data_IF_405529662365
#
_entry.id   IF_405529662365
#
_cell.length_a   1.000
_cell.length_b   1.000
_cell.length_c   1.000
_cell.angle_alpha   90.00
_cell.angle_beta   90.00
_cell.angle_gamma   90.00
#
_symmetry.space_group_name_H-M   'P 1'
#
loop_
_entity.id
_entity.type
_entity.pdbx_description
1 polymer ?
#
# COMPACT_ATOMS: atom_id res chain seq x y z
N UNK A 1 20.47 -17.33 -4.72
CA UNK A 1 20.01 -16.83 -6.15
C UNK A 1 18.78 -17.08 -6.02
N UNK A 2 17.55 -17.33 -5.14
CA UNK A 2 16.21 -17.93 -5.65
C UNK A 2 15.20 -17.13 -5.10
N UNK A 3 15.16 -16.27 -4.66
CA UNK A 3 13.71 -15.40 -4.13
C UNK A 3 13.89 -14.07 -5.17
N UNK A 4 14.55 -13.61 -5.83
CA UNK A 4 14.40 -12.55 -6.55
C UNK A 4 13.44 -12.51 -7.50
N UNK A 5 13.17 -13.93 -8.37
CA UNK A 5 11.89 -13.57 -9.14
C UNK A 5 10.74 -13.61 -8.61
N UNK A 6 10.44 -14.10 -6.98
CA UNK A 6 9.61 -13.77 -6.92
C UNK A 6 9.18 -12.77 -6.76
N UNK A 7 10.39 -11.59 -6.27
CA UNK A 7 10.01 -10.19 -5.81
C UNK A 7 9.65 -9.53 -7.45
N UNK A 8 10.11 -9.79 -8.57
CA UNK A 8 10.09 -9.33 -9.91
C UNK A 8 8.82 -9.99 -10.46
N UNK A 9 8.25 -11.38 -10.05
CA UNK A 9 6.85 -11.69 -10.24
C UNK A 9 5.53 -10.71 -9.27
N UNK A 10 5.95 -10.76 -8.18
CA UNK A 10 5.17 -9.89 -7.01
C UNK A 10 5.42 -8.18 -7.94
N UNK A 11 5.96 -7.46 -8.45
CA UNK A 11 6.12 -6.22 -8.68
C UNK A 11 5.29 -6.20 -9.91
N UNK A 12 5.67 -7.21 -10.82
CA UNK A 12 4.92 -7.46 -11.96
C UNK A 12 3.08 -7.79 -11.96
N UNK A 13 2.95 -8.38 -10.47
CA UNK A 13 1.29 -8.60 -10.53
C UNK A 13 0.67 -7.64 -10.07
N UNK A 14 1.52 -6.67 -8.98
CA UNK A 14 1.31 -5.18 -8.08
C UNK A 14 1.47 -4.17 -9.77
N UNK A 15 2.14 -4.07 -10.93
CA UNK A 15 1.77 -3.28 -12.05
C UNK A 15 0.22 -3.86 -12.58
N UNK A 16 0.31 -5.06 -12.93
CA UNK A 16 -0.81 -5.46 -13.86
C UNK A 16 -1.90 -5.51 -13.02
N UNK A 17 -2.47 -5.54 -11.71
CA UNK A 17 -3.08 -5.32 -10.78
C UNK A 17 -3.82 -3.88 -10.65
N UNK A 18 -3.11 -2.91 -10.41
CA UNK A 18 -3.04 -1.21 -10.82
C UNK A 18 -4.12 -1.20 -12.14
N UNK A 19 -3.36 -1.57 -13.40
CA UNK A 19 -3.64 -1.63 -14.42
C UNK A 19 -5.40 -1.79 -14.71
N UNK A 20 -5.50 -3.03 -14.32
CA UNK A 20 -7.03 -3.59 -14.51
C UNK A 20 -8.07 -3.31 -13.14
N UNK A 21 -7.66 -2.73 -12.38
CA UNK A 21 -8.19 -2.14 -11.22
C UNK A 21 -8.80 -0.81 -11.42
N UNK A 22 -8.48 0.05 -12.56
CA UNK A 22 -8.91 1.24 -13.55
C UNK A 22 -10.54 1.39 -13.31
N UNK A 23 -10.57 0.31 -15.00
CA UNK A 23 -11.65 0.08 -15.06
C UNK A 23 -13.29 -0.62 -13.89
N UNK A 24 -12.92 -1.33 -13.35
CA UNK A 24 -13.78 -2.10 -12.65
C UNK A 24 -13.75 -0.92 -11.20
N UNK A 25 -13.17 0.10 -10.59
CA UNK A 25 -13.01 1.34 -10.03
C UNK A 25 -13.91 2.24 -10.54
N UNK A 26 -13.60 2.61 -11.44
CA UNK A 26 -14.42 4.27 -11.75
C UNK A 26 -16.01 3.07 -12.31
N UNK A 27 -16.69 2.34 -12.25
CA UNK A 27 -17.64 1.31 -12.56
C UNK A 27 -18.38 1.22 -11.37
N UNK A 28 -17.58 0.48 -10.27
CA UNK A 28 -18.23 0.37 -8.82
C UNK A 28 -17.98 1.29 -7.66
N UNK A 29 -17.51 2.28 -8.21
CA UNK A 29 -16.57 3.49 -7.15
C UNK A 29 -15.69 2.76 -6.42
N UNK A 30 -15.15 3.49 -5.97
CA UNK A 30 -13.42 3.34 -5.19
C UNK A 30 -13.56 2.44 -3.69
N UNK A 31 -14.76 2.47 -3.18
CA UNK A 31 -15.64 2.40 -1.93
C UNK A 31 -15.95 0.40 -2.21
N UNK A 32 -17.16 0.67 -3.06
CA UNK A 32 -17.75 -0.76 -3.19
C UNK A 32 -16.51 -1.75 -4.49
N UNK A 33 -15.37 -1.18 -4.90
CA UNK A 33 -14.29 -1.98 -5.54
C UNK A 33 -13.28 -2.55 -3.96
N UNK A 34 -13.30 -1.84 -3.38
CA UNK A 34 -12.32 -2.50 -2.15
C UNK A 34 -12.98 -3.02 -1.03
N UNK A 35 -14.46 -2.81 -0.99
CA UNK A 35 -14.85 -3.99 -0.15
C UNK A 35 -14.99 -5.41 -0.62
N UNK A 36 -15.00 -5.56 -2.36
CA UNK A 36 -15.44 -6.87 -3.14
C UNK A 36 -13.72 -7.22 -3.09
N UNK A 37 -12.98 -6.83 -3.34
CA UNK A 37 -11.57 -6.81 -3.49
C UNK A 37 -11.00 -7.75 -2.01
N UNK A 38 -11.34 -6.82 -0.87
CA UNK A 38 -10.85 -7.37 0.24
C UNK A 38 -11.49 -9.06 0.88
N UNK A 39 -13.35 -8.73 -0.07
CA UNK A 39 -13.76 -10.01 0.43
C UNK A 39 -13.36 -11.30 0.09
N UNK A 40 -13.00 -10.94 -1.66
CA UNK A 40 -12.05 -11.56 -2.59
C UNK A 40 -10.64 -12.58 -1.59
N UNK A 41 -10.06 -11.81 -1.14
CA UNK A 41 -8.55 -11.65 -0.46
C UNK A 41 -8.69 -12.67 0.45
N UNK A 42 -9.71 -12.48 1.70
CA UNK A 42 -10.00 -12.75 2.58
C UNK A 42 -10.45 -14.38 2.21
N UNK A 43 -11.16 -15.06 0.86
CA UNK A 43 -11.43 -15.93 0.80
C UNK A 43 -10.20 -17.08 0.26
N UNK A 44 -9.68 -16.08 -0.43
CA UNK A 44 -8.92 -16.80 -1.26
C UNK A 44 -7.10 -17.22 0.07
N UNK A 45 -7.00 -15.94 0.99
CA UNK A 45 -6.00 -16.58 1.87
C UNK A 45 -6.32 -17.41 2.87
N UNK A 46 -7.49 -17.53 3.17
CA UNK A 46 -8.32 -18.52 4.11
C UNK A 46 -8.03 -19.73 3.70
N UNK A 47 -8.74 -19.61 2.14
CA UNK A 47 -8.50 -20.95 1.33
C UNK A 47 -7.17 -21.75 1.38
N UNK A 48 -6.01 -20.78 1.45
CA UNK A 48 -4.38 -20.98 0.76
C UNK A 48 -4.10 -21.46 2.39
N UNK A 49 -4.45 -20.74 3.53
CA UNK A 49 -4.36 -21.03 4.83
C UNK A 49 -4.74 -22.34 5.26
N UNK A 50 -6.08 -22.77 4.85
CA UNK A 50 -6.24 -24.38 5.04
C UNK A 50 -5.60 -25.35 4.28
N UNK A 51 -5.58 -24.92 3.04
CA UNK A 51 -4.21 -25.95 2.31
C UNK A 51 -3.40 -26.28 3.05
N UNK A 52 -2.42 -24.90 3.26
CA UNK A 52 -1.06 -25.28 3.87
C UNK A 52 -1.01 -26.20 5.10
N UNK A 53 -1.81 -25.74 5.76
CA UNK A 53 -2.03 -25.98 7.56
C UNK A 53 -1.54 -25.08 8.26
N UNK A 54 -1.28 -23.44 7.75
CA UNK A 54 -0.78 -22.11 8.32
C UNK A 54 -1.58 -22.09 9.63
N UNK A 55 -3.07 -22.41 9.94
CA UNK A 55 -3.96 -22.15 10.21
C UNK A 55 -3.33 -22.83 11.89
N UNK A 56 -2.46 -23.79 11.84
CA UNK A 56 -2.10 -24.25 13.08
C UNK A 56 -0.49 -23.86 13.31
N UNK A 57 0.22 -23.13 12.95
CA UNK A 57 1.34 -22.55 13.02
C UNK A 57 1.02 -20.87 13.85
N UNK A 58 -0.13 -20.60 13.67
CA UNK A 58 -0.49 -19.17 14.45
C UNK A 58 -0.40 -19.19 15.96
N UNK A 59 0.57 -19.33 16.59
CA UNK A 59 0.52 -18.90 18.12
C UNK A 59 -0.64 -17.74 18.76
N UNK A 60 -1.36 -18.43 19.72
CA UNK A 60 -2.29 -17.40 20.12
C UNK A 60 -1.48 -16.39 20.90
N UNK A 61 -0.70 -16.07 20.75
CA UNK A 61 -0.16 -14.58 21.13
C UNK A 61 0.05 -13.73 20.23
N UNK A 62 0.54 -14.34 18.55
CA UNK A 62 0.00 -13.22 17.76
C UNK A 62 -1.24 -12.69 16.92
N UNK A 63 -1.79 -13.52 17.73
CA UNK A 63 -3.24 -13.27 16.83
C UNK A 63 -3.74 -11.81 17.04
N UNK A 64 -3.64 -11.11 18.55
CA UNK A 64 -4.07 -9.65 18.91
C UNK A 64 -2.92 -8.67 17.95
N UNK A 65 -2.22 -8.86 17.74
CA UNK A 65 -1.44 -7.66 17.04
C UNK A 65 -1.40 -8.44 15.21
N UNK A 66 -2.03 -9.33 14.81
CA UNK A 66 -1.90 -9.28 13.60
C UNK A 66 -3.34 -8.85 13.25
N UNK A 67 -4.64 -9.35 14.17
CA UNK A 67 -5.80 -8.71 14.18
C UNK A 67 -5.77 -6.60 14.03
N UNK A 68 -5.01 -6.16 14.97
CA UNK A 68 -4.71 -4.71 15.25
C UNK A 68 -4.31 -4.60 14.18
N UNK A 69 -3.33 -5.17 13.49
CA UNK A 69 -1.95 -4.40 11.99
C UNK A 69 -3.48 -4.65 11.16
N UNK A 70 -3.95 -5.89 10.77
CA UNK A 70 -4.93 -6.07 9.90
C UNK A 70 -6.32 -4.74 9.60
N UNK A 71 -6.73 -4.83 11.14
CA UNK A 71 -7.56 -3.31 11.47
C UNK A 71 -7.11 -1.61 11.27
N UNK A 72 -5.65 -1.65 11.46
CA UNK A 72 -5.02 -0.24 10.87
C UNK A 72 -4.79 -0.09 9.97
N UNK A 73 -3.58 -1.23 9.29
CA UNK A 73 -2.86 -1.22 7.98
C UNK A 73 -4.08 -1.39 7.01
N UNK A 74 -5.13 -2.05 6.87
CA UNK A 74 -5.55 -2.77 6.14
C UNK A 74 -7.36 -2.14 5.73
N UNK A 75 -7.95 -1.88 7.00
CA UNK A 75 -9.36 -1.33 7.50
C UNK A 75 -9.13 0.04 7.24
N UNK A 76 -8.70 0.63 8.04
CA UNK A 76 -8.13 1.89 8.15
C UNK A 76 -7.50 2.55 7.23
N UNK A 77 -6.17 2.31 6.90
CA UNK A 77 -5.35 2.55 5.79
C UNK A 77 -6.12 3.00 4.50
N UNK A 78 -6.96 1.22 3.35
CA UNK A 78 -7.73 1.28 2.55
C UNK A 78 -8.78 2.78 2.52
N UNK A 79 -9.36 2.47 3.88
CA UNK A 79 -10.29 3.77 4.01
C UNK A 79 -10.12 5.02 4.02
N UNK A 80 -8.79 5.60 4.19
CA UNK A 80 -7.98 6.68 4.51
C UNK A 80 -7.47 6.97 2.61
N UNK A 81 -7.24 5.80 2.23
CA UNK A 81 -6.44 6.09 0.68
C UNK A 81 -7.60 6.26 -0.33
N UNK A 82 -8.66 5.58 -0.18
CA UNK A 82 -9.66 6.13 -0.50
C UNK A 82 -10.55 7.04 -0.70
N UNK A 83 -10.78 7.79 0.79
CA UNK A 83 -11.10 8.86 0.74
C UNK A 83 -9.76 9.71 0.01
N UNK A 84 -8.79 9.62 0.72
CA UNK A 84 -7.56 10.80 0.11
C UNK A 84 -7.88 10.71 -1.67
N UNK A 85 -8.07 9.98 -2.38
CA UNK A 85 -7.94 9.36 -3.87
C UNK A 85 -9.49 10.25 -4.12
N UNK A 86 -10.60 10.05 -3.46
CA UNK A 86 -12.21 10.83 -4.01
C UNK A 86 -11.33 12.08 -3.50
N UNK A 87 -11.32 12.79 -2.28
CA UNK A 87 -10.92 14.41 -1.93
C UNK A 87 -9.72 15.56 -3.18
N UNK A 88 -8.91 14.32 -3.58
CA UNK A 88 -7.22 14.76 -4.27
C UNK A 88 -6.98 14.60 -5.29
N UNK A 89 -7.72 13.43 -5.91
CA UNK A 89 -7.58 13.04 -7.09
C UNK A 89 -6.53 11.67 -7.25
N UNK A 90 -6.69 11.00 -8.24
CA UNK A 90 -5.69 9.65 -8.37
C UNK A 90 -4.12 9.84 -8.14
N UNK A 91 -3.80 10.80 -9.31
CA UNK A 91 -2.22 11.43 -9.37
C UNK A 91 -1.80 11.86 -8.02
N UNK A 92 -2.36 12.71 -6.93
CA UNK A 92 -1.81 13.20 -5.90
C UNK A 92 -2.11 12.40 -4.75
N UNK A 93 -2.95 11.60 -4.65
CA UNK A 93 -3.07 10.45 -3.53
C UNK A 93 -2.13 9.58 -4.16
N UNK A 94 -1.91 9.39 -5.10
CA UNK A 94 -0.61 8.37 -5.62
C UNK A 94 0.77 8.60 -5.03
N UNK A 95 1.07 9.63 -5.04
CA UNK A 95 2.40 10.66 -4.53
C UNK A 95 2.21 10.35 -3.31
N UNK A 96 0.85 10.92 -2.28
CA UNK A 96 1.06 10.95 -1.01
C UNK A 96 1.57 9.21 -0.33
N UNK A 97 1.20 8.29 -1.44
CA UNK A 97 1.27 7.12 -0.86
C UNK A 97 2.43 6.37 -0.87
N UNK A 98 3.23 7.03 -1.77
CA UNK A 98 4.98 6.80 -2.27
C UNK A 98 5.77 7.21 -0.89
N UNK A 99 5.09 8.24 -0.14
CA UNK A 99 5.70 8.57 1.21
C UNK A 99 5.56 7.31 1.89
N UNK A 100 4.49 6.59 1.68
CA UNK A 100 4.42 5.26 2.93
C UNK A 100 5.90 4.63 3.18
N UNK A 101 7.17 4.46 1.81
CA UNK A 101 8.75 4.03 2.41
C UNK A 101 9.01 4.93 3.51
N UNK A 102 8.84 6.22 3.27
CA UNK A 102 9.54 7.13 4.30
C UNK A 102 9.53 6.86 5.68
N UNK A 103 7.40 6.96 5.83
CA UNK A 103 7.08 6.21 6.86
C UNK A 103 7.50 5.12 7.64
N UNK A 104 7.60 4.15 6.91
CA UNK A 104 7.85 2.97 7.18
C UNK A 104 9.42 2.85 7.66
N UNK A 105 10.85 3.28 6.75
CA UNK A 105 12.11 3.35 7.34
C UNK A 105 12.07 4.07 8.89
N UNK A 106 11.29 5.35 9.05
CA UNK A 106 10.99 5.98 10.09
C UNK A 106 10.65 4.72 11.51
N UNK A 107 9.35 4.62 10.99
CA UNK A 107 8.80 3.55 12.37
C UNK A 107 9.90 2.50 12.17
N UNK A 108 10.11 1.77 11.51
CA UNK A 108 11.21 0.27 11.62
C UNK A 108 12.19 0.82 12.34
N UNK A 109 13.10 2.28 12.52
CA UNK A 109 14.05 2.52 13.47
C UNK A 109 13.41 2.91 14.79
N UNK A 110 12.61 3.37 14.81
CA UNK A 110 11.57 3.43 16.48
C UNK A 110 11.42 2.09 17.14
N UNK A 111 10.46 1.54 16.02
CA UNK A 111 9.37 0.57 17.18
C UNK A 111 9.92 -0.32 16.68
N UNK A 112 10.99 -1.00 16.13
CA UNK A 112 11.56 -2.41 15.44
C UNK A 112 12.90 -2.17 15.91
N UNK A 113 13.47 -1.09 16.58
CA UNK A 113 15.21 -0.80 17.12
C UNK A 113 15.95 -1.40 15.54
N UNK A 114 15.48 -0.90 14.39
CA UNK A 114 16.46 -1.73 13.24
C UNK A 114 17.28 -0.80 13.26
N UNK A 115 18.92 -1.18 12.83
CA UNK A 115 19.86 -0.25 12.21
C UNK A 115 19.64 -0.23 10.88
N UNK A 116 19.51 1.28 11.05
CA UNK A 116 19.32 2.01 9.76
C UNK A 116 20.93 2.64 9.02
N UNK A 117 21.08 2.43 7.97
CA UNK A 117 22.03 2.89 7.15
C UNK A 117 22.03 4.32 6.43
N UNK A 118 22.95 4.57 6.33
CA UNK A 118 22.81 5.97 5.90
C UNK A 118 22.53 6.05 4.50
N UNK A 119 22.49 5.06 3.90
CA UNK A 119 22.28 4.86 2.21
C UNK A 119 20.32 4.84 2.20
N UNK A 120 20.07 4.23 3.27
CA UNK A 120 18.65 4.10 3.19
C UNK A 120 17.93 5.79 4.21
N UNK A 121 18.59 5.95 4.74
CA UNK A 121 18.17 7.74 5.00
C UNK A 121 18.42 8.79 4.07
N UNK A 122 19.39 8.75 3.30
CA UNK A 122 19.42 8.97 1.83
C UNK A 122 18.43 8.75 0.91
N UNK A 123 17.94 7.16 0.76
CA UNK A 123 16.90 6.85 -0.48
C UNK A 123 15.74 7.66 0.19
N UNK A 124 14.80 7.82 1.88
CA UNK A 124 13.90 7.84 1.81
C UNK A 124 13.93 9.31 1.82
N UNK A 125 14.80 10.22 1.75
CA UNK A 125 14.85 11.63 1.82
C UNK A 125 14.93 12.16 0.17
N UNK A 126 15.26 11.26 -0.70
CA UNK A 126 14.89 11.55 -2.20
C UNK A 126 14.18 11.42 -2.57
N UNK A 127 13.06 9.91 -1.69
CA UNK A 127 12.06 10.30 -2.10
C UNK A 127 10.91 11.00 -1.78
N UNK A 128 11.03 11.07 -0.68
CA UNK A 128 10.26 12.20 -0.08
C UNK A 128 10.55 14.01 -1.07
N UNK A 129 11.85 14.14 -0.95
CA UNK A 129 11.90 15.60 -2.20
C UNK A 129 10.99 15.46 -3.35
N UNK A 130 11.18 13.70 -3.88
CA UNK A 130 10.77 13.96 -4.82
C UNK A 130 9.16 13.72 -5.07
N UNK A 131 7.98 13.75 -3.89
CA UNK A 131 7.00 13.89 -3.46
C UNK A 131 6.56 15.38 -3.76
N UNK A 132 7.48 15.88 -3.02
CA UNK A 132 6.98 17.17 -2.45
C UNK A 132 6.93 18.08 -3.80
N UNK A 133 8.41 17.54 -5.02
CA UNK A 133 8.47 18.33 -6.01
C UNK A 133 7.52 17.95 -7.36
N UNK A 134 6.92 16.84 -6.85
CA UNK A 134 5.47 16.47 -7.96
C UNK A 134 4.19 16.75 -7.50
N UNK A 135 4.29 17.12 -5.97
CA UNK A 135 3.12 17.98 -5.76
C UNK A 135 2.61 18.99 -6.08
N UNK A 136 3.89 20.01 -5.57
CA UNK A 136 3.83 21.24 -6.25
C UNK A 136 3.91 21.62 -7.50
N UNK A 137 4.56 20.89 -8.49
CA UNK A 137 4.46 21.00 -9.95
C UNK A 137 3.16 20.79 -10.44
N UNK A 138 2.22 19.98 -9.48
CA UNK A 138 1.56 19.40 -10.27
C UNK A 138 -0.07 20.04 -10.43
N UNK A 139 0.40 21.36 -9.67
CA UNK A 139 -0.62 22.42 -9.60
C UNK A 139 -0.74 23.52 -10.71
N UNK A 140 0.00 23.43 -11.63
CA UNK A 140 0.52 24.60 -12.95
C UNK A 140 -0.23 24.57 -13.84
N UNK A 141 -0.82 23.33 -14.33
CA UNK A 141 -1.70 22.84 -15.56
C UNK A 141 -2.37 22.65 -15.64
N UNK A 142 -3.62 23.33 -14.74
CA UNK A 142 -4.85 23.32 -14.75
C UNK A 142 -5.79 24.89 -14.62
N UNK A 143 -4.81 25.58 -14.81
CA UNK A 143 -5.10 26.99 -14.92
C UNK A 143 -5.21 27.76 -15.62
N UNK A 144 -5.56 27.18 -17.29
CA UNK A 144 -5.65 28.16 -18.58
C UNK A 144 -6.51 27.46 -19.35
N UNK A 145 -7.97 27.36 -19.29
CA UNK A 145 -8.92 27.87 -19.96
C UNK A 145 -9.99 28.01 -19.31
N UNK A 146 -10.52 29.13 -19.05
CA UNK A 146 -11.79 29.59 -18.49
C UNK A 146 -12.02 30.53 -20.34
#
# INVERSE_FOLDING_TARGET
>A
MGYEWLALCAAFLWAVSSLISVIPAQHLGAFSYSRWRMGCTAVILSTMAWITGGWLSVSWEHITPMMASGLIGIFIGDTALFACLNRMGPRQAGLLFSCHAVFSTILGYFLFSESMTAIELLGSALVFSGVVMAIFFGRRGQTNNV
#
